data_IF_848729098528
#
_entry.id   IF_848729098528
#
_cell.length_a   1.000
_cell.length_b   1.000
_cell.length_c   1.000
_cell.angle_alpha   90.00
_cell.angle_beta   90.00
_cell.angle_gamma   90.00
#
_symmetry.space_group_name_H-M   'P 1'
#
loop_
_entity.id
_entity.type
_entity.pdbx_description
1 polymer ?
#
# COMPACT_ATOMS: atom_id res chain seq x y z
N UNK A 1 15.94 -10.30 19.13
CA UNK A 1 14.84 -9.61 18.32
C UNK A 1 14.65 -11.09 17.18
N UNK A 2 14.62 -11.74 17.46
CA UNK A 2 14.35 -12.64 16.10
C UNK A 2 13.24 -13.23 15.78
N UNK A 3 11.88 -12.81 16.01
CA UNK A 3 10.57 -12.79 16.22
C UNK A 3 10.71 -11.82 15.12
N UNK A 4 11.12 -10.79 15.31
CA UNK A 4 10.65 -9.61 13.87
C UNK A 4 11.27 -9.62 12.54
N UNK A 5 12.36 -10.59 12.88
CA UNK A 5 13.13 -11.09 11.63
C UNK A 5 11.95 -12.34 10.86
N UNK A 6 11.73 -12.97 11.54
CA UNK A 6 10.93 -13.91 11.16
C UNK A 6 9.50 -13.17 9.99
N UNK A 7 8.48 -12.00 11.09
CA UNK A 7 7.41 -11.60 10.34
C UNK A 7 8.14 -10.76 9.21
N UNK A 8 8.75 -10.01 9.21
CA UNK A 8 9.35 -8.51 8.61
C UNK A 8 9.99 -9.47 7.09
N UNK A 9 10.14 -10.82 6.81
CA UNK A 9 10.65 -11.72 6.08
C UNK A 9 9.88 -10.86 4.60
N UNK A 10 8.72 -11.09 4.20
CA UNK A 10 7.64 -10.56 3.39
C UNK A 10 8.03 -9.33 2.98
N UNK A 11 8.65 -8.45 4.11
CA UNK A 11 8.43 -6.94 3.90
C UNK A 11 10.08 -6.51 3.80
N UNK A 12 10.82 -7.15 3.48
CA UNK A 12 11.96 -7.05 3.30
C UNK A 12 12.36 -7.08 1.60
N UNK A 13 13.26 -5.77 0.63
CA UNK A 13 12.83 -5.59 -0.13
C UNK A 13 11.81 -4.12 -0.38
N UNK A 14 11.11 -3.77 0.46
CA UNK A 14 9.57 -2.92 0.47
C UNK A 14 10.43 -1.38 0.44
N UNK A 15 11.96 -1.18 1.17
CA UNK A 15 12.48 -0.42 0.95
C UNK A 15 12.60 0.20 -0.49
N UNK A 16 13.02 -0.85 -0.91
CA UNK A 16 13.46 -0.56 -2.92
C UNK A 16 11.75 0.51 -3.33
N UNK A 17 10.69 -0.10 -2.68
CA UNK A 17 9.53 0.97 -2.55
C UNK A 17 9.39 2.16 -2.17
N UNK A 18 9.93 1.92 -1.21
CA UNK A 18 10.19 3.26 0.01
C UNK A 18 11.15 4.71 -0.86
N UNK A 19 11.99 4.02 -1.02
CA UNK A 19 13.48 4.50 -2.05
C UNK A 19 12.77 4.93 -3.28
N UNK A 20 11.80 4.28 -4.04
CA UNK A 20 11.61 4.74 -5.40
C UNK A 20 10.55 5.83 -5.11
N UNK A 21 9.24 5.84 -4.37
CA UNK A 21 9.11 6.73 -3.76
C UNK A 21 9.42 8.38 -3.71
N UNK A 22 10.19 8.12 -2.68
CA UNK A 22 10.80 9.49 -2.29
C UNK A 22 11.61 10.15 -3.25
N UNK A 23 11.99 9.00 -4.59
CA UNK A 23 12.69 9.84 -5.81
C UNK A 23 11.59 10.44 -6.34
N UNK A 24 10.37 9.86 -6.24
CA UNK A 24 9.17 10.27 -7.28
C UNK A 24 9.10 11.69 -7.05
N UNK A 25 9.19 12.04 -5.43
CA UNK A 25 8.74 13.21 -4.38
C UNK A 25 9.60 14.20 -4.78
N UNK A 26 10.90 13.59 -4.89
CA UNK A 26 12.15 14.62 -5.16
C UNK A 26 12.00 15.16 -6.61
N UNK A 27 11.83 14.52 -7.03
CA UNK A 27 11.67 14.58 -8.64
C UNK A 27 10.63 14.12 -9.33
N UNK A 28 8.99 14.79 -9.63
CA UNK A 28 8.06 14.19 -10.08
C UNK A 28 8.06 14.38 -11.71
N UNK A 29 8.15 13.32 -12.46
CA UNK A 29 8.08 12.90 -13.53
C UNK A 29 7.35 11.80 -14.02
N UNK A 30 6.90 11.66 -15.46
CA UNK A 30 6.76 10.09 -15.57
C UNK A 30 7.39 9.56 -15.41
N UNK A 31 8.56 9.43 -15.92
CA UNK A 31 9.82 8.36 -15.57
C UNK A 31 9.68 7.98 -14.12
N UNK A 32 9.74 9.01 -13.25
CA UNK A 32 10.09 8.47 -11.87
C UNK A 32 8.47 7.65 -11.79
N UNK A 33 7.28 8.21 -11.69
CA UNK A 33 6.21 7.50 -11.77
C UNK A 33 6.20 5.71 -12.25
N UNK A 34 6.78 5.45 -13.71
CA UNK A 34 6.48 4.34 -14.42
C UNK A 34 7.72 3.53 -13.18
N UNK A 35 9.01 3.78 -12.81
CA UNK A 35 10.21 3.55 -12.01
C UNK A 35 9.02 3.05 -10.71
N UNK A 36 8.73 3.70 -9.81
CA UNK A 36 7.65 3.25 -8.76
C UNK A 36 7.03 2.20 -9.46
N UNK A 37 5.89 2.29 -10.05
CA UNK A 37 5.53 1.08 -10.48
C UNK A 37 6.09 -0.18 -10.62
N UNK A 38 6.96 0.08 -11.56
CA UNK A 38 7.92 -1.33 -12.02
C UNK A 38 8.52 -2.16 -10.58
N UNK A 39 8.94 -0.87 -9.85
CA UNK A 39 9.76 -1.95 -8.60
C UNK A 39 8.69 -2.41 -7.75
N UNK A 40 6.98 -1.99 -7.26
CA UNK A 40 6.03 -2.14 -6.67
C UNK A 40 5.73 -3.87 -7.27
N UNK A 41 5.54 -3.66 -8.80
CA UNK A 41 5.34 -4.94 -9.53
C UNK A 41 6.60 -6.04 -9.25
N UNK A 42 7.69 -5.62 -9.45
CA UNK A 42 8.58 -6.85 -8.61
C UNK A 42 8.76 -6.93 -7.78
N UNK A 43 8.33 -6.24 -6.68
CA UNK A 43 7.79 -6.76 -5.42
C UNK A 43 6.78 -7.52 -5.36
N UNK A 44 5.65 -7.55 -5.96
CA UNK A 44 4.85 -8.16 -6.43
C UNK A 44 4.71 -9.72 -6.70
N UNK A 45 5.47 -9.70 -7.57
CA UNK A 45 6.18 -11.19 -8.54
C UNK A 45 7.19 -11.60 -7.65
N UNK A 46 7.52 -11.07 -6.52
CA UNK A 46 8.50 -11.74 -5.29
C UNK A 46 7.90 -12.25 -4.60
N UNK A 47 6.38 -12.18 -4.36
CA UNK A 47 5.59 -12.52 -3.30
C UNK A 47 5.61 -12.06 -2.17
N UNK A 48 6.01 -10.39 -2.25
CA UNK A 48 6.34 -9.39 -1.61
C UNK A 48 4.73 -9.19 -0.98
N UNK A 49 4.68 -8.27 0.69
CA UNK A 49 3.49 -8.09 1.27
C UNK A 49 3.49 -6.63 1.79
N UNK A 50 2.47 -6.11 1.94
CA UNK A 50 2.28 -4.52 2.32
C UNK A 50 1.28 -4.96 4.13
N UNK A 51 1.51 -4.27 4.17
CA UNK A 51 0.99 -3.36 5.94
C UNK A 51 -0.80 -3.31 5.84
N UNK A 52 -1.65 -3.74 6.07
CA UNK A 52 -2.88 -3.24 6.63
C UNK A 52 -3.41 -3.14 7.93
N UNK A 53 -4.23 -1.81 8.01
CA UNK A 53 -4.45 -1.84 9.41
C UNK A 53 -6.35 -1.77 9.23
N UNK A 54 -6.83 -2.48 10.41
CA UNK A 54 -8.33 -2.92 10.69
C UNK A 54 -8.74 -2.32 11.64
N UNK A 55 -9.89 -1.53 11.82
CA UNK A 55 -10.19 -1.05 13.23
C UNK A 55 -10.81 -1.86 13.60
N UNK A 56 -10.53 -2.40 15.13
CA UNK A 56 -11.08 -3.37 15.72
C UNK A 56 -12.59 -3.26 16.36
N UNK A 57 -13.44 -1.92 16.37
CA UNK A 57 -14.09 -1.64 16.65
C UNK A 57 -15.46 -1.82 16.19
N UNK A 58 -14.96 -1.63 14.37
CA UNK A 58 -15.69 -2.60 13.47
C UNK A 58 -15.64 -4.00 13.33
N UNK A 59 -15.51 -5.04 14.12
CA UNK A 59 -15.58 -6.17 13.65
C UNK A 59 -16.48 -6.57 13.93
N UNK A 60 -18.08 -6.22 14.34
CA UNK A 60 -19.48 -6.79 14.26
C UNK A 60 -19.65 -6.70 13.01
N UNK A 61 -19.33 -5.62 12.04
CA UNK A 61 -19.32 -5.41 10.44
C UNK A 61 -18.98 -6.40 9.72
N UNK A 62 -17.48 -7.08 10.13
CA UNK A 62 -16.48 -7.54 9.17
C UNK A 62 -15.35 -6.74 9.11
N UNK A 63 -14.21 -7.08 9.01
CA UNK A 63 -13.20 -6.57 9.33
C UNK A 63 -13.18 -5.93 7.95
N UNK A 64 -12.74 -4.66 8.23
CA UNK A 64 -12.41 -3.25 6.79
C UNK A 64 -10.78 -2.80 7.10
N UNK A 65 -10.43 -2.71 5.84
CA UNK A 65 -9.22 -2.22 6.05
C UNK A 65 -9.59 -0.75 6.36
N UNK A 66 -8.95 0.06 6.94
CA UNK A 66 -8.48 1.72 7.15
C UNK A 66 -8.41 2.02 6.07
N UNK A 67 -9.38 3.41 5.75
CA UNK A 67 -9.40 3.92 4.56
C UNK A 67 -9.28 5.52 5.27
N UNK A 68 -9.13 6.12 4.05
CA UNK A 68 -8.43 7.49 4.29
C UNK A 68 -9.65 8.45 3.17
N UNK A 69 -10.40 9.35 3.54
CA UNK A 69 -11.09 10.15 2.84
C UNK A 69 -9.99 11.56 1.95
N UNK A 70 -10.02 11.66 0.96
CA UNK A 70 -9.39 12.95 0.66
C UNK A 70 -10.62 14.26 0.41
N UNK A 71 -10.13 15.05 0.15
CA UNK A 71 -10.98 16.46 0.50
C UNK A 71 -12.03 16.99 -1.29
N UNK A 72 -11.56 15.48 -1.90
CA UNK A 72 -12.90 15.60 -3.08
C UNK A 72 -14.20 14.33 -2.35
N UNK A 73 -14.23 13.99 -1.23
CA UNK A 73 -15.12 13.05 -1.24
C UNK A 73 -14.41 11.76 -1.46
N UNK A 74 -13.33 10.89 -2.10
CA UNK A 74 -12.90 10.03 -2.27
C UNK A 74 -12.34 9.31 -1.25
N UNK A 75 -12.42 7.77 -1.47
CA UNK A 75 -11.88 7.00 -0.39
C UNK A 75 -10.57 5.74 -0.79
N UNK A 76 -9.95 5.51 -0.57
CA UNK A 76 -8.30 4.75 -0.34
C UNK A 76 -8.45 4.44 0.62
N UNK A 77 -7.82 2.95 0.70
CA UNK A 77 -7.26 2.01 1.48
C UNK A 77 -6.03 2.36 1.70
N UNK A 78 -5.63 2.53 3.04
CA UNK A 78 -4.20 3.00 3.54
C UNK A 78 -3.57 1.68 3.56
N UNK A 79 -2.46 1.80 2.79
CA UNK A 79 -1.39 0.71 3.00
C UNK A 79 -0.13 1.08 3.53
N UNK A 80 0.61 0.19 4.03
CA UNK A 80 2.11 0.66 4.38
C UNK A 80 2.89 0.11 4.30
N UNK A 81 4.27 -0.14 3.84
CA UNK A 81 5.57 -0.65 3.64
C UNK A 81 6.17 -1.33 4.39
N UNK A 82 5.96 -0.59 5.35
CA UNK A 82 6.76 -1.27 7.04
C UNK A 82 5.65 -0.69 8.28
N UNK A 83 6.05 -1.45 9.55
CA UNK A 83 5.65 -1.19 10.66
C UNK A 83 5.97 0.32 11.13
N UNK A 84 7.38 0.69 10.73
CA UNK A 84 7.35 1.98 10.94
C UNK A 84 6.52 3.09 10.26
N UNK A 85 6.55 2.86 9.07
CA UNK A 85 5.47 3.58 8.07
C UNK A 85 3.74 3.67 8.65
N UNK A 86 3.40 2.84 9.68
CA UNK A 86 2.55 2.12 9.82
C UNK A 86 2.14 3.38 11.41
N UNK A 87 3.60 3.40 11.59
CA UNK A 87 2.97 4.11 13.31
C UNK A 87 3.62 5.29 13.11
N UNK A 88 4.03 5.77 12.03
CA UNK A 88 3.99 7.27 12.00
C UNK A 88 2.47 7.97 12.25
N UNK A 89 1.71 7.76 11.92
CA UNK A 89 0.18 8.01 11.69
C UNK A 89 -0.72 7.38 13.18
N UNK A 90 -0.16 7.08 13.76
CA UNK A 90 -0.38 5.90 14.72
C UNK A 90 -1.19 7.33 15.85
N UNK A 91 -2.12 7.44 15.92
CA UNK A 91 -3.24 8.47 16.52
C UNK A 91 -4.32 7.28 17.76
N UNK A 92 -4.14 6.12 17.45
CA UNK A 92 -5.20 4.77 17.61
C UNK A 92 -4.59 3.41 17.65
N UNK A 93 -5.08 2.52 18.68
CA UNK A 93 -4.45 1.33 18.47
C UNK A 93 -5.44 0.25 17.17
N UNK A 94 -4.69 0.21 16.47
CA UNK A 94 -5.43 -0.65 15.12
C UNK A 94 -4.51 -2.21 15.17
N UNK A 95 -5.48 -3.03 14.74
CA UNK A 95 -4.55 -4.35 14.37
C UNK A 95 -4.20 -4.15 12.94
N UNK A 96 -3.18 -4.77 13.15
CA UNK A 96 -2.21 -4.80 11.46
C UNK A 96 -2.03 -6.62 11.16
N UNK A 97 -2.38 -6.58 9.57
CA UNK A 97 -2.30 -7.66 9.15
C UNK A 97 -1.18 -7.51 7.60
N UNK A 98 -0.49 -8.70 7.85
CA UNK A 98 0.33 -8.40 6.13
C UNK A 98 -0.36 -9.41 5.29
N UNK A 99 -0.49 -8.50 3.95
CA UNK A 99 -1.44 -8.86 2.85
C UNK A 99 -0.33 -8.94 1.72
N UNK A 100 -0.77 -10.32 1.03
CA UNK A 100 -0.17 -9.93 -0.39
C UNK A 100 -0.48 -9.30 -1.15
N UNK A 101 0.75 -8.95 -1.79
CA UNK A 101 0.29 -7.32 -2.62
C UNK A 101 -0.63 -8.01 -4.03
N UNK A 102 -0.52 -9.13 -4.68
CA UNK A 102 -1.27 -9.38 -5.70
C UNK A 102 -2.57 -9.27 -5.44
N UNK A 103 -3.20 -10.04 -4.53
CA UNK A 103 -4.09 -10.33 -3.71
C UNK A 103 -4.62 -8.95 -3.24
N UNK A 104 -4.25 -8.01 -2.47
CA UNK A 104 -4.50 -7.16 -2.11
C UNK A 104 -4.89 -6.06 -3.33
N UNK A 105 -4.54 -5.93 -4.44
CA UNK A 105 -4.97 -5.17 -5.56
C UNK A 105 -5.50 -5.46 -6.56
N UNK A 106 -5.96 -6.75 -6.44
CA UNK A 106 -6.83 -7.16 -7.14
C UNK A 106 -8.47 -6.89 -6.68
N UNK A 107 -8.39 -7.04 -5.05
CA UNK A 107 -9.27 -7.00 -3.81
C UNK A 107 -9.40 -5.62 -4.20
N UNK A 108 -8.67 -4.55 -4.21
CA UNK A 108 -9.02 -3.10 -4.13
C UNK A 108 -9.78 -2.76 -5.77
N UNK A 109 -9.37 -3.16 -7.01
CA UNK A 109 -10.03 -3.04 -7.72
C UNK A 109 -11.55 -3.35 -8.43
N UNK A 110 -11.72 -4.74 -7.47
CA UNK A 110 -13.27 -4.79 -7.18
C UNK A 110 -14.08 -4.23 -6.58
N UNK A 111 -13.05 -3.69 -5.11
CA UNK A 111 -13.97 -2.69 -4.23
C UNK A 111 -14.72 -1.64 -4.60
N UNK A 112 -15.97 -1.11 -4.85
CA UNK A 112 -16.85 -0.51 -5.38
C UNK A 112 -16.52 1.09 -4.62
N UNK A 113 -16.57 0.75 -3.05
CA UNK A 113 -16.51 2.04 -2.08
C UNK A 113 -15.20 2.73 -2.36
N UNK A 114 -14.19 2.66 -2.86
CA UNK A 114 -12.87 3.25 -2.77
C UNK A 114 -12.22 3.49 -4.51
N UNK A 115 -11.13 4.41 -4.30
CA UNK A 115 -10.86 4.77 -5.45
C UNK A 115 -9.45 4.23 -5.78
N UNK A 116 -8.96 3.79 -5.11
CA UNK A 116 -7.95 2.72 -5.18
C UNK A 116 -7.21 2.59 -3.68
N UNK A 117 -5.65 2.76 -3.86
CA UNK A 117 -4.96 2.52 -2.65
C UNK A 117 -3.99 3.93 -1.98
N UNK A 118 -3.92 4.12 -0.91
CA UNK A 118 -2.71 5.43 -1.19
C UNK A 118 -1.22 4.33 0.00
N UNK A 119 -0.44 4.26 -0.42
CA UNK A 119 0.90 3.74 0.05
C UNK A 119 1.35 4.73 0.83
N UNK A 120 2.01 4.21 2.10
CA UNK A 120 2.45 5.00 2.71
C UNK A 120 2.21 6.53 3.16
N UNK A 121 0.51 6.64 3.65
CA UNK A 121 -0.46 7.82 3.90
C UNK A 121 0.49 8.91 5.15
N UNK A 122 1.50 8.87 5.58
CA UNK A 122 1.81 9.76 6.15
C UNK A 122 3.34 10.30 5.99
N UNK A 123 4.11 9.41 5.24
CA UNK A 123 5.42 9.37 4.93
C UNK A 123 5.39 8.82 3.52
N UNK A 124 6.52 9.65 2.48
CA UNK A 124 6.96 8.41 1.49
C UNK A 124 5.68 7.98 0.53
N UNK A 125 4.69 9.12 -0.10
CA UNK A 125 3.25 8.91 0.01
C UNK A 125 3.05 8.67 -1.53
N UNK A 126 2.27 7.28 -2.38
CA UNK A 126 1.93 7.82 -3.51
C UNK A 126 0.63 6.54 -3.34
N UNK A 127 -0.37 7.41 -4.27
CA UNK A 127 -1.51 7.19 -4.33
C UNK A 127 -1.65 6.47 -5.89
N UNK A 128 -2.45 5.09 -5.73
CA UNK A 128 -2.60 4.57 -6.99
C UNK A 128 -3.77 4.06 -7.22
N UNK A 129 -4.37 4.88 -8.18
CA UNK A 129 -5.78 4.57 -8.46
C UNK A 129 -6.02 3.41 -9.58
N UNK A 130 -7.05 2.79 -9.63
CA UNK A 130 -7.38 1.70 -10.46
C UNK A 130 -7.08 1.11 -11.35
N UNK A 131 -6.79 2.41 -12.14
CA UNK A 131 -5.67 2.54 -13.46
C UNK A 131 -4.49 1.99 -13.07
N UNK A 132 -3.99 2.59 -12.26
CA UNK A 132 -2.32 2.69 -12.01
C UNK A 132 -2.37 0.98 -11.05
N UNK A 133 -3.09 0.41 -10.54
CA UNK A 133 -3.80 -0.71 -9.76
C UNK A 133 -3.28 -1.70 -11.04
N UNK A 134 -3.98 -1.55 -12.19
CA UNK A 134 -4.08 -2.32 -13.20
C UNK A 134 -3.14 -2.48 -14.05
N UNK A 135 -2.54 -1.60 -14.16
CA UNK A 135 -0.71 -1.63 -14.81
C UNK A 135 0.37 -2.04 -14.00
N UNK A 136 -0.07 -2.00 -12.57
CA UNK A 136 1.04 -2.49 -11.92
C UNK A 136 0.74 -4.78 -11.79
N UNK A 137 -0.69 -4.79 -12.35
CA UNK A 137 -1.03 -5.97 -12.49
C UNK A 137 -0.46 -6.35 -13.69
N UNK A 138 -0.40 -5.72 -14.50
CA UNK A 138 -0.22 -6.04 -16.05
C UNK A 138 -1.33 -6.33 -17.11
N UNK A 139 -2.51 -5.42 -16.55
CA UNK A 139 -3.40 -5.92 -17.22
C UNK A 139 -3.97 -4.64 -18.12
N UNK A 140 -2.97 -3.82 -18.09
CA UNK A 140 -2.90 -2.74 -19.06
C UNK A 140 -1.69 -2.20 -19.29
N UNK A 141 -1.00 -1.73 -20.49
CA UNK A 141 0.45 -1.48 -21.18
C UNK A 141 -0.01 -0.32 -20.58
N UNK A 142 1.10 0.60 -20.20
CA UNK A 142 1.68 2.20 -20.21
C UNK A 142 1.92 2.52 -21.76
#
# INVERSE_FOLDING_TARGET
MTEHTHTDKTLQGNDKIESAIAALQHEPSQEMLAHVLTVIRRRMNEHGELIIAVDPSSAASGLQVQAIQTDDGRKWWAVFTSFDEELKGSGSVMSTFLTDMKQLFNSAITADNIQGIIINPWNRTIMLDKALLRIILGEISI
#
